data_IF_695605695337
#
_entry.id   IF_695605695337
#
_cell.length_a   1.000
_cell.length_b   1.000
_cell.length_c   1.000
_cell.angle_alpha   90.00
_cell.angle_beta   90.00
_cell.angle_gamma   90.00
#
_symmetry.space_group_name_H-M   'P 1'
#
loop_
_entity.id
_entity.type
_entity.pdbx_description
1 polymer ?
#
# COMPACT_ATOMS: atom_id res chain seq x y z
N UNK A 1 49.48 -17.45 -68.74
CA UNK A 1 49.73 -18.93 -67.50
C UNK A 1 49.79 -17.76 -66.03
N UNK A 2 48.84 -18.16 -65.36
CA UNK A 2 48.13 -17.03 -64.44
C UNK A 2 48.69 -18.69 -63.21
N UNK A 3 49.60 -18.04 -62.26
CA UNK A 3 50.11 -19.34 -61.42
C UNK A 3 49.10 -18.53 -59.92
N UNK A 4 48.53 -19.68 -59.17
CA UNK A 4 47.68 -19.29 -57.78
C UNK A 4 49.20 -19.78 -57.14
N UNK A 5 49.40 -18.86 -56.22
CA UNK A 5 49.57 -19.53 -54.67
C UNK A 5 49.07 -19.62 -54.15
N UNK A 6 49.60 -21.07 -53.25
CA UNK A 6 48.69 -21.57 -52.58
C UNK A 6 49.57 -21.13 -50.85
N UNK A 7 48.81 -20.66 -49.90
CA UNK A 7 49.01 -20.08 -48.59
C UNK A 7 48.81 -21.42 -47.71
N UNK A 8 49.65 -21.81 -47.02
CA UNK A 8 49.12 -23.17 -46.37
C UNK A 8 49.29 -23.00 -44.99
N UNK A 9 47.98 -22.23 -44.46
CA UNK A 9 48.05 -21.67 -42.87
C UNK A 9 48.12 -22.76 -41.65
N UNK A 10 49.29 -22.67 -41.11
CA UNK A 10 49.68 -23.98 -39.95
C UNK A 10 48.92 -23.22 -38.97
N UNK A 11 47.98 -24.18 -38.69
CA UNK A 11 47.04 -23.54 -37.05
C UNK A 11 47.83 -24.31 -36.37
N UNK A 12 48.57 -23.75 -35.27
CA UNK A 12 49.45 -24.15 -34.20
C UNK A 12 48.04 -23.66 -33.13
N UNK A 13 47.51 -24.67 -32.93
CA UNK A 13 47.16 -25.15 -31.48
C UNK A 13 47.82 -24.69 -30.05
N UNK A 14 47.96 -23.52 -29.36
CA UNK A 14 48.43 -23.64 -27.77
C UNK A 14 47.22 -24.08 -27.31
N UNK A 15 47.63 -25.66 -26.93
CA UNK A 15 46.52 -26.02 -25.37
C UNK A 15 47.46 -25.57 -24.29
N UNK A 16 46.55 -24.18 -23.85
CA UNK A 16 46.95 -23.53 -22.81
C UNK A 16 46.27 -24.67 -21.58
N UNK A 17 46.77 -25.31 -21.40
CA UNK A 17 46.88 -25.88 -19.65
C UNK A 17 46.40 -24.84 -18.87
N UNK A 18 44.50 -24.69 -18.77
CA UNK A 18 43.99 -23.82 -17.80
C UNK A 18 44.15 -25.04 -16.51
N UNK A 19 45.45 -25.30 -15.63
CA UNK A 19 45.42 -25.38 -14.03
C UNK A 19 44.16 -24.83 -13.68
N UNK A 20 42.77 -25.89 -13.21
CA UNK A 20 41.71 -25.40 -12.59
C UNK A 20 42.30 -24.59 -10.99
N UNK A 21 41.60 -23.43 -10.88
CA UNK A 21 42.15 -23.16 -9.74
C UNK A 21 41.49 -23.90 -8.40
N UNK A 22 42.06 -24.05 -7.28
CA UNK A 22 41.66 -24.62 -6.14
C UNK A 22 40.77 -24.14 -5.44
N UNK A 23 39.18 -24.81 -5.68
CA UNK A 23 37.93 -24.29 -4.81
C UNK A 23 38.26 -23.64 -4.08
N UNK A 24 38.15 -22.23 -3.85
CA UNK A 24 38.09 -21.73 -2.16
C UNK A 24 36.72 -21.11 -1.66
N UNK A 25 36.71 -21.87 -0.46
CA UNK A 25 35.64 -22.11 0.33
C UNK A 25 35.77 -20.78 0.82
N UNK A 26 34.15 -20.19 1.27
CA UNK A 26 34.19 -18.49 1.84
C UNK A 26 33.46 -19.12 3.38
N UNK A 27 33.97 -18.21 4.15
CA UNK A 27 33.53 -18.48 5.52
C UNK A 27 33.33 -16.52 6.01
N UNK A 28 31.99 -16.76 6.71
CA UNK A 28 31.58 -15.22 7.07
C UNK A 28 31.26 -15.03 8.46
N UNK A 29 31.78 -13.76 9.57
CA UNK A 29 31.08 -13.89 10.56
C UNK A 29 31.36 -12.17 11.02
N UNK A 30 30.30 -12.17 12.21
CA UNK A 30 30.30 -10.61 12.30
C UNK A 30 31.11 -10.21 13.32
N UNK A 31 31.59 -9.41 13.06
CA UNK A 31 32.19 -8.21 14.36
C UNK A 31 32.46 -8.94 15.33
N UNK A 32 33.05 -9.33 16.12
CA UNK A 32 32.94 -9.82 17.58
C UNK A 32 32.22 -11.19 18.07
N UNK A 33 32.12 -11.79 16.57
CA UNK A 33 31.43 -13.57 16.68
C UNK A 33 32.36 -14.16 16.74
N UNK A 34 32.00 -15.46 15.74
CA UNK A 34 32.82 -16.64 15.84
C UNK A 34 32.91 -17.37 14.53
N UNK A 35 34.13 -17.05 14.04
CA UNK A 35 34.29 -17.48 12.27
C UNK A 35 34.67 -19.60 12.61
N UNK A 36 34.12 -19.97 11.36
CA UNK A 36 34.21 -20.90 11.79
C UNK A 36 34.94 -21.65 9.82
N UNK A 37 36.59 -22.10 9.92
CA UNK A 37 37.08 -22.19 8.29
C UNK A 37 37.49 -23.55 8.72
N UNK A 38 36.64 -24.36 7.59
CA UNK A 38 36.69 -25.45 7.29
C UNK A 38 38.33 -26.21 6.79
N UNK A 39 38.45 -27.81 7.50
CA UNK A 39 39.34 -28.18 6.90
C UNK A 39 38.98 -29.59 6.61
N UNK A 40 39.68 -29.72 4.98
CA UNK A 40 39.53 -31.33 4.34
C UNK A 40 40.52 -32.31 5.11
N UNK A 41 40.09 -33.03 5.73
CA UNK A 41 41.33 -34.13 6.29
C UNK A 41 40.96 -35.59 5.40
N UNK A 42 40.37 -35.41 4.00
CA UNK A 42 40.06 -36.99 3.57
C UNK A 42 41.16 -37.16 2.93
N UNK A 43 41.90 -38.38 2.89
CA UNK A 43 42.49 -39.16 2.01
C UNK A 43 42.13 -38.84 0.80
N UNK A 44 43.09 -39.16 -0.54
CA UNK A 44 42.62 -39.54 -1.53
C UNK A 44 42.50 -40.81 -2.01
N UNK A 45 43.76 -41.52 -0.95
CA UNK A 45 43.67 -43.00 -1.00
C UNK A 45 43.42 -43.78 0.33
N UNK A 46 42.59 -44.04 0.93
CA UNK A 46 42.10 -44.72 1.90
C UNK A 46 42.26 -46.19 1.73
N UNK A 47 42.95 -46.82 2.94
CA UNK A 47 43.11 -45.80 4.51
C UNK A 47 44.34 -45.35 4.14
N UNK A 48 44.29 -44.52 4.78
CA UNK A 48 45.49 -43.19 4.97
C UNK A 48 45.23 -42.74 6.72
N UNK A 49 46.36 -42.14 6.56
CA UNK A 49 46.52 -41.28 8.32
C UNK A 49 46.20 -39.41 7.76
N UNK A 50 46.41 -38.78 8.71
CA UNK A 50 46.79 -37.30 8.55
C UNK A 50 47.84 -37.31 9.93
N UNK A 51 48.95 -37.08 9.06
CA UNK A 51 50.52 -36.71 9.80
C UNK A 51 50.53 -35.33 9.99
N UNK A 52 49.93 -34.17 9.69
CA UNK A 52 49.77 -32.98 10.29
C UNK A 52 49.03 -32.13 9.80
N UNK A 53 48.14 -31.19 10.49
CA UNK A 53 47.46 -30.04 9.72
C UNK A 53 48.34 -28.47 10.19
N UNK A 54 48.46 -27.67 9.17
CA UNK A 54 49.16 -26.80 8.88
C UNK A 54 48.29 -25.49 8.73
N UNK A 55 47.73 -24.43 9.38
CA UNK A 55 47.47 -23.24 8.54
C UNK A 55 47.95 -22.16 8.99
N UNK A 56 47.94 -21.05 7.51
CA UNK A 56 48.60 -20.40 7.26
C UNK A 56 47.92 -19.22 7.10
N UNK A 57 47.94 -17.99 7.35
CA UNK A 57 47.42 -16.51 6.55
C UNK A 57 47.91 -15.60 5.85
N UNK A 58 47.02 -15.59 4.52
CA UNK A 58 47.13 -14.18 4.00
C UNK A 58 48.86 -15.17 2.79
N UNK A 59 49.65 -14.30 2.94
CA UNK A 59 50.85 -14.71 1.89
C UNK A 59 51.69 -15.12 2.96
N UNK A 60 51.57 -15.55 4.20
CA UNK A 60 52.92 -15.91 4.97
C UNK A 60 53.33 -17.44 4.57
N UNK A 61 54.07 -17.32 4.74
CA UNK A 61 55.23 -18.63 4.35
C UNK A 61 55.31 -19.44 5.43
N UNK A 62 55.37 -19.04 6.69
CA UNK A 62 55.56 -20.16 8.23
C UNK A 62 53.69 -20.04 8.43
N UNK A 63 53.64 -21.48 8.61
CA UNK A 63 52.31 -21.83 9.33
C UNK A 63 52.36 -21.08 10.29
N UNK A 64 50.86 -20.17 10.49
CA UNK A 64 50.42 -19.46 12.30
C UNK A 64 49.87 -20.27 13.27
N UNK A 65 49.57 -21.71 12.58
CA UNK A 65 48.97 -23.05 13.27
C UNK A 65 49.40 -24.28 12.83
N UNK A 66 50.28 -25.06 14.13
CA UNK A 66 50.47 -26.55 13.92
C UNK A 66 49.80 -27.46 14.36
N UNK A 67 48.64 -28.62 14.09
CA UNK A 67 48.64 -29.55 14.95
C UNK A 67 49.33 -31.12 14.28
N UNK A 68 50.23 -31.56 14.97
CA UNK A 68 51.10 -32.43 14.63
C UNK A 68 50.36 -34.03 15.14
N UNK A 69 50.05 -35.08 14.64
CA UNK A 69 49.63 -36.22 14.72
C UNK A 69 50.42 -37.13 14.52
N UNK A 70 51.98 -37.46 14.36
CA UNK A 70 52.76 -38.50 14.39
C UNK A 70 53.11 -39.19 15.35
N UNK A 71 53.35 -37.91 16.72
CA UNK A 71 53.28 -38.71 17.88
C UNK A 71 52.10 -39.53 18.54
N UNK A 72 52.56 -40.47 19.22
CA UNK A 72 51.39 -41.23 19.71
C UNK A 72 50.12 -40.13 20.82
N UNK A 73 50.79 -38.85 21.10
CA UNK A 73 50.09 -38.06 21.82
C UNK A 73 49.95 -36.83 20.78
N UNK A 74 49.05 -36.24 20.24
CA UNK A 74 48.63 -35.28 19.57
C UNK A 74 49.72 -33.92 19.87
N UNK A 75 50.20 -33.11 19.27
CA UNK A 75 50.78 -32.00 20.18
C UNK A 75 50.04 -30.63 19.20
N UNK A 76 50.34 -29.65 19.39
CA UNK A 76 49.49 -28.34 18.67
C UNK A 76 50.75 -27.31 19.19
N UNK A 77 50.75 -26.24 18.28
CA UNK A 77 51.55 -25.16 18.38
C UNK A 77 50.54 -24.11 17.86
N UNK A 78 51.15 -22.49 18.51
CA UNK A 78 50.23 -21.60 17.52
C UNK A 78 51.17 -20.33 17.95
N UNK A 79 51.05 -19.76 16.79
CA UNK A 79 51.66 -17.87 16.78
C UNK A 79 51.44 -17.26 18.02
N UNK A 80 52.10 -16.48 18.46
CA UNK A 80 51.83 -15.60 19.65
C UNK A 80 50.90 -14.50 19.25
N UNK A 81 50.83 -14.34 17.55
CA UNK A 81 49.87 -13.57 17.43
C UNK A 81 48.41 -13.69 16.91
N UNK A 82 48.48 -15.10 17.06
CA UNK A 82 46.95 -15.24 17.40
C UNK A 82 46.04 -15.21 18.01
N UNK A 83 46.86 -14.57 19.56
CA UNK A 83 46.12 -13.91 20.72
C UNK A 83 45.17 -15.18 21.46
N UNK A 84 45.50 -16.21 21.33
CA UNK A 84 44.32 -17.58 22.09
C UNK A 84 42.96 -16.96 21.32
N UNK A 85 42.93 -16.87 20.65
CA UNK A 85 41.27 -16.53 19.81
C UNK A 85 41.37 -17.68 19.28
N UNK A 86 42.38 -18.48 18.19
CA UNK A 86 42.24 -19.80 16.86
C UNK A 86 42.33 -20.63 17.82
N UNK A 87 41.22 -21.85 17.14
CA UNK A 87 41.14 -23.59 18.37
C UNK A 87 40.63 -24.25 17.27
N UNK A 88 41.60 -25.41 16.86
CA UNK A 88 41.05 -26.24 16.30
C UNK A 88 40.34 -27.20 17.15
N UNK A 89 39.66 -27.49 15.79
CA UNK A 89 38.90 -28.57 16.28
C UNK A 89 38.64 -29.69 15.36
N UNK A 90 39.26 -31.02 15.71
CA UNK A 90 38.95 -31.88 14.77
C UNK A 90 37.67 -32.60 15.43
N UNK A 91 36.92 -32.52 14.27
CA UNK A 91 35.47 -33.11 14.48
C UNK A 91 35.23 -34.50 14.19
N UNK A 92 36.40 -35.32 13.28
CA UNK A 92 36.16 -36.57 12.72
C UNK A 92 37.57 -36.67 11.47
N UNK A 93 37.69 -38.21 11.30
CA UNK A 93 38.82 -38.34 10.93
C UNK A 93 38.95 -37.55 9.39
N UNK A 94 37.75 -37.14 8.55
CA UNK A 94 37.72 -36.43 7.52
C UNK A 94 37.50 -34.50 7.73
N UNK A 95 37.44 -34.50 8.46
CA UNK A 95 36.65 -32.91 9.22
C UNK A 95 37.62 -31.95 10.61
N UNK A 96 38.31 -31.07 9.75
CA UNK A 96 38.40 -30.42 10.94
C UNK A 96 38.36 -28.77 10.79
N UNK A 97 37.70 -28.09 11.59
CA UNK A 97 37.29 -26.89 11.84
C UNK A 97 38.21 -25.60 13.14
N UNK A 98 38.81 -24.52 12.21
CA UNK A 98 39.61 -23.65 12.63
C UNK A 98 38.78 -22.75 13.20
N UNK A 99 38.06 -22.47 14.83
CA UNK A 99 37.61 -21.38 15.02
C UNK A 99 37.97 -20.31 15.50
N UNK A 100 37.92 -19.07 15.42
CA UNK A 100 38.47 -18.09 15.37
C UNK A 100 37.25 -16.94 16.46
N UNK A 101 37.51 -16.73 17.62
CA UNK A 101 36.41 -15.86 18.33
C UNK A 101 37.31 -15.28 19.62
N UNK A 102 36.95 -13.85 19.78
CA UNK A 102 35.88 -13.45 19.18
C UNK A 102 36.83 -12.95 17.95
N UNK A 103 36.07 -12.52 16.89
CA UNK A 103 36.40 -12.02 15.43
C UNK A 103 36.44 -10.98 15.05
N UNK A 104 37.28 -10.34 14.83
CA UNK A 104 38.11 -8.61 14.78
C UNK A 104 37.79 -8.07 13.09
N UNK A 105 37.86 -6.71 12.76
CA UNK A 105 37.67 -6.61 11.63
C UNK A 105 39.33 -6.80 10.33
N UNK A 106 40.40 -6.95 11.15
CA UNK A 106 41.37 -7.08 10.88
C UNK A 106 41.39 -8.72 10.26
N UNK A 107 41.02 -9.61 10.51
CA UNK A 107 40.89 -11.28 10.23
C UNK A 107 40.35 -11.79 9.10
N UNK A 108 39.81 -10.38 8.39
CA UNK A 108 39.28 -10.72 7.20
C UNK A 108 40.81 -10.72 6.29
N UNK A 109 40.52 -12.37 5.51
CA UNK A 109 42.22 -12.48 5.07
C UNK A 109 41.93 -13.85 4.38
N UNK A 110 42.06 -14.31 3.15
CA UNK A 110 42.79 -15.87 3.04
C UNK A 110 43.54 -16.77 3.65
N UNK A 111 42.45 -17.35 4.63
CA UNK A 111 43.48 -18.68 5.21
C UNK A 111 43.36 -20.32 4.25
N UNK A 112 44.85 -20.66 4.73
CA UNK A 112 44.85 -21.83 3.79
C UNK A 112 45.50 -23.05 4.94
N UNK A 113 44.33 -24.07 4.84
CA UNK A 113 44.75 -25.41 5.75
C UNK A 113 45.19 -26.21 4.64
N UNK A 114 46.81 -26.52 5.25
CA UNK A 114 47.69 -28.02 4.41
C UNK A 114 47.47 -28.64 5.57
N UNK A 115 46.77 -30.23 4.68
CA UNK A 115 47.03 -31.69 5.23
C UNK A 115 47.93 -32.22 4.60
N UNK A 116 48.66 -32.68 5.38
CA UNK A 116 49.88 -33.95 4.89
C UNK A 116 49.29 -35.30 5.06
N UNK A 117 49.68 -36.05 4.71
CA UNK A 117 49.51 -37.67 5.18
C UNK A 117 50.34 -38.40 4.79
N UNK A 118 50.30 -39.87 5.38
CA UNK A 118 51.33 -40.79 5.64
C UNK A 118 51.90 -41.07 3.65
N UNK A 119 50.70 -41.27 3.24
CA UNK A 119 51.10 -41.99 1.71
C UNK A 119 50.24 -41.00 0.42
N UNK A 120 49.27 -40.19 1.22
CA UNK A 120 48.25 -39.39 0.18
C UNK A 120 48.83 -38.17 -0.12
N UNK A 121 48.90 -37.37 -1.42
CA UNK A 121 49.70 -36.49 -2.01
C UNK A 121 48.79 -35.09 -0.21
N UNK A 122 49.92 -34.52 -0.28
CA UNK A 122 49.65 -33.13 0.32
C UNK A 122 47.90 -32.51 -0.14
N UNK A 123 46.83 -31.97 0.76
CA UNK A 123 45.54 -31.26 0.33
C UNK A 123 46.18 -30.02 1.36
N UNK A 124 45.74 -29.17 0.39
CA UNK A 124 45.43 -27.56 0.54
C UNK A 124 44.14 -27.19 0.30
N UNK A 125 43.23 -26.73 1.67
CA UNK A 125 42.02 -26.23 1.61
C UNK A 125 42.64 -24.46 1.56
N UNK A 126 41.86 -23.39 0.92
CA UNK A 126 41.59 -21.98 0.90
C UNK A 126 40.62 -21.80 1.13
N UNK A 127 40.45 -20.58 2.24
CA UNK A 127 38.78 -20.44 3.39
C UNK A 127 39.33 -18.79 3.40
N UNK A 128 38.16 -18.08 2.52
CA UNK A 128 38.32 -16.74 2.54
C UNK A 128 37.24 -16.52 3.32
N UNK A 129 37.50 -15.71 4.44
CA UNK A 129 36.73 -15.00 5.46
C UNK A 129 36.67 -13.96 5.49
N UNK A 130 35.24 -13.32 4.98
CA UNK A 130 34.91 -12.06 5.42
C UNK A 130 34.38 -11.56 6.74
N UNK A 131 34.53 -10.29 7.14
CA UNK A 131 34.11 -9.85 8.51
C UNK A 131 32.77 -8.83 8.32
N UNK A 132 31.25 -9.24 8.41
CA UNK A 132 30.48 -8.92 8.29
C UNK A 132 30.39 -7.29 9.77
N UNK A 133 29.75 -6.24 9.16
CA UNK A 133 29.43 -5.39 10.19
C UNK A 133 27.85 -5.12 10.08
N UNK A 134 26.92 -5.02 11.02
CA UNK A 134 26.32 -4.61 10.99
C UNK A 134 25.40 -3.43 10.89
N UNK A 135 24.55 -2.55 9.77
CA UNK A 135 23.77 -1.33 9.32
C UNK A 135 24.29 -0.66 11.09
N UNK A 136 24.24 0.48 11.14
CA UNK A 136 24.43 1.40 12.96
C UNK A 136 23.12 1.89 12.65
N UNK A 137 22.18 1.93 11.46
CA UNK A 137 21.00 2.39 11.63
C UNK A 137 20.06 2.67 10.63
N UNK A 138 18.95 2.78 10.63
CA UNK A 138 17.93 2.32 10.03
C UNK A 138 16.33 3.42 9.84
N UNK A 139 16.10 4.38 9.05
CA UNK A 139 15.55 5.53 8.71
C UNK A 139 14.08 5.06 7.50
N UNK A 140 13.12 5.45 7.59
CA UNK A 140 11.90 5.56 6.94
C UNK A 140 11.81 6.99 6.64
N UNK A 141 11.76 7.42 5.61
CA UNK A 141 11.29 9.10 5.07
C UNK A 141 9.87 8.54 4.00
N UNK A 142 9.44 10.56 4.42
CA UNK A 142 8.23 10.41 2.59
C UNK A 142 9.33 11.75 1.88
N UNK A 143 8.28 12.02 1.14
CA UNK A 143 8.68 12.79 -0.46
C UNK A 143 9.13 14.36 0.50
N UNK A 144 8.92 14.32 1.62
CA UNK A 144 9.23 15.69 2.22
C UNK A 144 10.49 15.89 3.63
N UNK A 145 11.31 14.19 3.30
CA UNK A 145 12.02 13.90 4.31
C UNK A 145 11.85 14.37 5.62
N UNK A 146 10.20 14.17 5.94
CA UNK A 146 9.91 13.81 7.13
C UNK A 146 10.58 12.46 7.82
N UNK A 147 10.97 12.06 8.89
CA UNK A 147 10.83 10.84 9.48
C UNK A 147 9.68 10.04 10.35
N UNK A 148 9.13 8.88 9.45
CA UNK A 148 8.43 8.55 9.61
C UNK A 148 8.15 7.15 10.74
N UNK A 149 7.64 7.50 11.44
CA UNK A 149 7.66 6.31 12.71
C UNK A 149 6.67 5.92 13.41
N UNK A 150 5.79 4.76 13.35
CA UNK A 150 4.75 3.91 13.29
C UNK A 150 3.81 4.22 12.84
N UNK A 151 3.17 5.18 12.69
CA UNK A 151 1.84 5.78 11.48
C UNK A 151 2.52 6.85 10.49
N UNK A 152 1.72 7.38 9.39
CA UNK A 152 2.23 8.15 8.47
C UNK A 152 1.15 9.47 9.20
N UNK A 153 1.25 10.51 8.51
CA UNK A 153 0.16 11.51 8.40
C UNK A 153 -0.83 10.97 7.47
N UNK A 154 -2.26 11.54 7.22
CA UNK A 154 -3.31 11.14 6.98
C UNK A 154 -3.57 11.71 5.45
N UNK A 155 -2.90 10.46 4.35
CA UNK A 155 -3.35 10.73 2.79
C UNK A 155 -4.53 10.42 2.36
N UNK A 156 -4.99 11.69 1.50
CA UNK A 156 -6.20 11.29 0.51
C UNK A 156 -6.41 10.16 -0.17
N UNK A 157 -7.63 9.42 -0.25
CA UNK A 157 -8.03 8.31 -0.91
C UNK A 157 -8.01 8.97 -2.25
N UNK A 158 -6.79 8.23 -3.07
CA UNK A 158 -6.27 8.34 -4.58
C UNK A 158 -4.97 8.78 -4.78
N UNK A 159 -4.40 9.55 -4.11
CA UNK A 159 -2.67 10.08 -3.73
C UNK A 159 -2.23 9.19 -4.23
N UNK A 160 -1.19 9.46 -4.47
CA UNK A 160 0.33 8.76 -4.59
C UNK A 160 1.00 9.12 -3.36
N UNK A 161 1.77 7.81 -2.79
CA UNK A 161 2.67 8.12 -1.61
C UNK A 161 3.70 7.32 -1.94
N UNK A 162 5.35 8.06 -1.83
CA UNK A 162 6.78 7.48 -1.91
C UNK A 162 6.65 7.87 -0.34
N UNK A 163 8.04 6.02 0.05
CA UNK A 163 8.35 6.19 1.31
C UNK A 163 9.80 5.61 0.95
N UNK A 164 10.67 6.18 1.45
CA UNK A 164 12.11 6.10 1.54
C UNK A 164 13.05 5.55 2.42
N UNK A 165 13.08 4.10 2.39
CA UNK A 165 14.06 3.56 3.53
C UNK A 165 15.65 3.35 3.32
N UNK A 166 16.07 4.28 4.33
CA UNK A 166 17.68 4.29 3.84
C UNK A 166 18.67 3.66 5.39
N UNK A 167 19.29 2.59 4.90
CA UNK A 167 20.05 2.01 5.82
C UNK A 167 21.63 2.94 5.91
N UNK A 168 22.21 2.80 7.15
CA UNK A 168 23.60 3.77 6.88
C UNK A 168 24.68 2.88 7.71
N UNK A 169 25.82 2.76 7.47
CA UNK A 169 26.53 1.61 7.61
C UNK A 169 26.52 0.55 7.21
N UNK A 170 27.59 -0.69 7.88
CA UNK A 170 27.55 -1.82 7.76
C UNK A 170 28.50 -2.24 6.51
N UNK A 171 29.38 -3.56 6.61
CA UNK A 171 29.93 -4.05 6.05
C UNK A 171 29.33 -5.48 5.66
N UNK A 172 29.37 -5.70 4.24
CA UNK A 172 28.96 -4.85 3.06
C UNK A 172 27.95 -4.01 3.38
N UNK A 173 27.53 -2.80 2.29
CA UNK A 173 26.42 -2.30 2.22
C UNK A 173 25.39 -3.26 2.64
N UNK A 174 24.12 -2.94 3.64
CA UNK A 174 22.53 -3.98 4.15
C UNK A 174 21.83 -3.54 2.57
N UNK A 175 21.26 -4.71 1.94
CA UNK A 175 20.29 -4.57 0.68
C UNK A 175 18.87 -4.24 1.86
N UNK A 176 18.14 -3.65 1.10
CA UNK A 176 16.73 -2.42 1.96
C UNK A 176 15.57 -3.52 0.92
N UNK A 177 14.78 -3.74 1.70
CA UNK A 177 13.53 -4.12 1.11
C UNK A 177 12.39 -3.84 1.77
N UNK A 178 10.99 -3.57 0.82
CA UNK A 178 9.60 -3.47 1.49
C UNK A 178 9.06 -4.78 1.67
N UNK A 179 8.41 -4.63 2.37
CA UNK A 179 7.28 -5.87 2.66
C UNK A 179 5.96 -5.09 3.12
N UNK A 180 4.91 -6.15 2.95
CA UNK A 180 3.49 -6.19 3.44
C UNK A 180 2.78 -7.32 3.37
N UNK A 181 2.11 -7.41 4.64
CA UNK A 181 1.63 -8.68 5.17
C UNK A 181 2.67 -9.92 5.11
N UNK A 182 3.70 -9.70 5.12
CA UNK A 182 4.91 -10.81 4.86
C UNK A 182 5.27 -10.98 3.79
N UNK A 183 4.64 -10.44 2.56
CA UNK A 183 4.93 -10.57 0.97
C UNK A 183 6.14 -9.32 0.33
N UNK A 184 6.75 -9.87 0.00
CA UNK A 184 7.65 -8.81 -0.53
C UNK A 184 7.36 -8.09 -1.53
N UNK A 185 7.05 -6.68 -1.52
CA UNK A 185 6.46 -5.85 -2.51
C UNK A 185 7.64 -5.05 -3.25
N UNK A 186 9.33 -4.91 -2.95
CA UNK A 186 10.32 -4.86 -3.71
C UNK A 186 11.60 -5.00 -2.72
N UNK A 187 12.46 -5.23 -3.48
CA UNK A 187 13.90 -5.48 -2.91
C UNK A 187 14.56 -4.66 -3.67
N UNK A 188 14.76 -4.06 -5.13
CA UNK A 188 15.83 -3.20 -5.27
C UNK A 188 16.18 -2.14 -4.61
N UNK A 189 17.29 -2.11 -4.54
CA UNK A 189 18.32 -1.60 -3.22
C UNK A 189 19.44 -0.53 -4.06
N UNK A 190 19.55 0.88 -3.99
CA UNK A 190 20.48 1.60 -4.59
C UNK A 190 21.29 1.82 -3.13
N UNK A 191 22.61 1.32 -4.07
CA UNK A 191 23.69 1.54 -3.26
C UNK A 191 24.96 2.41 -2.87
N UNK A 192 25.56 3.53 -1.89
CA UNK A 192 25.82 4.36 -2.06
C UNK A 192 27.49 4.18 -1.37
N UNK A 193 27.95 3.88 -1.84
CA UNK A 193 29.33 3.19 -1.01
C UNK A 193 30.54 4.50 -0.27
N UNK A 194 30.51 5.46 -1.23
CA UNK A 194 30.93 7.23 -0.89
C UNK A 194 30.49 7.67 0.65
N UNK A 195 29.62 7.87 0.91
CA UNK A 195 28.42 8.07 1.84
C UNK A 195 27.61 7.10 2.56
N UNK A 196 28.27 5.46 2.51
CA UNK A 196 28.19 4.32 3.47
C UNK A 196 26.83 4.14 3.71
N UNK A 197 25.98 4.46 2.60
CA UNK A 197 24.60 4.01 2.87
C UNK A 197 23.85 3.09 1.99
N UNK A 198 22.92 2.64 1.86
CA UNK A 198 21.84 2.11 1.25
C UNK A 198 20.37 2.38 1.20
N UNK A 199 19.56 2.43 -0.10
CA UNK A 199 18.50 3.11 -0.07
C UNK A 199 17.56 2.12 -0.85
N UNK A 200 16.27 1.87 -0.60
CA UNK A 200 15.22 1.63 -1.45
C UNK A 200 13.81 2.62 -1.15
N UNK A 201 13.64 2.76 -2.08
CA UNK A 201 11.85 3.36 -2.59
C UNK A 201 11.08 2.78 -2.30
N UNK A 202 9.91 2.78 -1.88
CA UNK A 202 8.51 2.33 -1.88
C UNK A 202 7.53 3.61 -2.41
N UNK A 203 7.11 2.84 -3.69
CA UNK A 203 6.27 4.40 -4.63
C UNK A 203 4.91 3.26 -4.67
N UNK A 204 3.60 4.00 -4.12
CA UNK A 204 2.11 3.48 -4.31
C UNK A 204 1.60 4.97 -5.19
N UNK A 205 1.52 4.53 -6.30
CA UNK A 205 1.03 5.82 -7.11
C UNK A 205 -0.80 6.43 -6.73
N UNK A 206 -1.92 4.85 -6.69
CA UNK A 206 -2.78 5.72 -5.94
C UNK A 206 -3.26 4.75 -4.81
N UNK A 207 -3.21 5.00 -3.68
CA UNK A 207 -3.37 4.71 -2.39
C UNK A 207 -5.44 4.47 -2.61
N UNK A 208 -5.71 3.38 -2.32
CA UNK A 208 -7.21 2.77 -2.11
C UNK A 208 -7.15 2.46 -0.58
N UNK A 209 -8.75 2.24 -0.27
CA UNK A 209 -8.95 1.73 0.71
C UNK A 209 -8.60 0.55 1.41
N UNK A 210 -8.02 -0.17 1.02
CA UNK A 210 -6.80 -1.02 1.36
C UNK A 210 -5.60 -0.82 1.84
N UNK A 211 -5.09 0.07 1.66
CA UNK A 211 -3.85 0.96 2.27
C UNK A 211 -4.14 1.27 3.77
N UNK A 212 -5.40 1.49 3.91
CA UNK A 212 -5.87 2.51 5.76
C UNK A 212 -5.03 1.24 6.07
N UNK A 213 -4.52 1.92 7.15
CA UNK A 213 -3.30 0.61 8.56
C UNK A 213 -3.10 -0.31 8.00
N UNK A 214 -2.52 -0.24 6.66
CA UNK A 214 -1.89 -1.21 6.22
C UNK A 214 -0.60 -1.14 6.51
N UNK A 215 0.76 -1.69 7.01
CA UNK A 215 1.97 -1.70 7.51
C UNK A 215 2.47 -2.20 6.37
N UNK A 216 3.74 -1.57 6.40
CA UNK A 216 4.58 -1.66 5.28
C UNK A 216 6.03 -1.60 6.53
N UNK A 217 6.62 -3.16 5.94
CA UNK A 217 7.91 -3.44 6.75
C UNK A 217 9.19 -2.90 6.41
N UNK A 218 10.09 -2.18 5.99
CA UNK A 218 11.40 -1.94 5.31
C UNK A 218 11.96 -2.63 6.45
N UNK A 219 12.86 -3.72 5.83
CA UNK A 219 13.70 -4.94 6.32
C UNK A 219 15.43 -4.89 5.82
N UNK A 220 16.53 -4.35 6.49
CA UNK A 220 17.63 -4.38 6.25
C UNK A 220 18.51 -5.00 6.42
N UNK A 221 19.07 -5.21 5.82
CA UNK A 221 19.88 -6.91 5.99
C UNK A 221 21.30 -6.83 4.69
N UNK A 222 22.42 -7.32 5.49
CA UNK A 222 24.14 -7.10 4.96
C UNK A 222 24.30 -8.75 5.26
N UNK A 223 23.74 -9.34 5.77
CA UNK A 223 24.26 -11.11 5.88
C UNK A 223 23.20 -12.23 6.24
N UNK A 224 22.84 -12.86 6.22
CA UNK A 224 21.67 -14.49 7.25
C UNK A 224 21.90 -14.62 8.31
N UNK A 225 23.43 -14.38 8.83
CA UNK A 225 23.75 -14.67 9.84
C UNK A 225 23.32 -14.15 11.28
N UNK A 226 22.73 -12.73 11.19
CA UNK A 226 21.69 -11.58 11.85
C UNK A 226 20.53 -11.02 11.50
N UNK A 227 19.98 -11.19 12.14
CA UNK A 227 18.79 -10.28 11.90
C UNK A 227 18.52 -9.55 11.28
N UNK A 228 17.83 -9.09 10.52
CA UNK A 228 17.29 -7.67 9.46
C UNK A 228 16.89 -6.97 10.74
N UNK A 229 17.42 -5.93 10.45
CA UNK A 229 16.65 -4.39 11.35
C UNK A 229 15.33 -4.22 10.49
N UNK A 230 14.41 -3.84 11.13
CA UNK A 230 13.19 -3.50 10.97
C UNK A 230 12.37 -2.64 11.27
N UNK A 231 12.23 -1.44 10.40
CA UNK A 231 10.94 -0.15 10.61
C UNK A 231 9.87 -0.73 10.00
N UNK A 232 8.75 -0.23 10.62
CA UNK A 232 7.23 -0.82 10.62
C UNK A 232 6.96 1.14 10.24
N UNK A 233 6.31 1.11 9.17
CA UNK A 233 5.26 2.35 8.93
C UNK A 233 3.74 1.85 8.50
N UNK A 234 2.89 2.08 9.41
CA UNK A 234 1.04 2.21 8.88
C UNK A 234 0.64 3.59 8.44
N UNK A 235 -0.10 2.98 7.22
CA UNK A 235 -0.46 4.29 6.58
C UNK A 235 -1.94 5.06 7.07
N UNK A 236 -1.83 5.74 7.29
CA UNK A 236 -2.79 6.66 7.74
C UNK A 236 -3.77 7.23 6.84
N UNK A 237 -5.25 7.47 6.34
CA UNK A 237 -6.06 7.51 5.11
C UNK A 237 -7.57 8.48 5.31
N UNK A 238 -7.51 9.76 5.05
CA UNK A 238 -8.62 9.78 5.07
C UNK A 238 -9.26 8.93 3.43
N UNK A 239 -10.88 8.86 3.74
CA UNK A 239 -11.39 8.29 2.75
C UNK A 239 -12.64 8.77 2.60
N UNK A 240 -13.07 8.78 1.02
CA UNK A 240 -14.22 9.20 0.73
C UNK A 240 -15.53 8.57 1.08
N UNK A 241 -16.85 9.39 1.16
CA UNK A 241 -18.18 8.76 1.20
C UNK A 241 -18.25 7.70 -0.03
N UNK A 242 -18.28 6.47 0.86
CA UNK A 242 -18.20 5.51 -0.18
C UNK A 242 -19.57 5.02 -0.45
N UNK A 243 -20.61 5.33 0.12
CA UNK A 243 -22.08 4.86 0.16
C UNK A 243 -23.41 6.07 0.69
N UNK A 244 -24.29 7.05 -0.41
CA UNK A 244 -25.41 7.96 0.39
C UNK A 244 -26.79 6.89 0.31
N UNK A 245 -27.32 7.08 1.27
CA UNK A 245 -29.01 6.26 1.16
C UNK A 245 -29.44 7.27 1.44
N UNK A 246 -30.90 7.57 1.02
CA UNK A 246 -32.39 8.28 1.76
C UNK A 246 -33.28 6.85 2.05
N UNK A 247 -32.95 7.38 3.96
CA UNK A 247 -33.95 6.20 4.53
C UNK A 247 -35.91 7.44 4.38
N UNK A 248 -36.57 5.88 4.31
CA UNK A 248 -37.93 7.10 4.79
C UNK A 248 -39.10 6.06 4.14
N UNK A 249 -40.20 5.90 4.44
CA UNK A 249 -41.12 5.22 3.88
C UNK A 249 -41.19 6.30 2.14
N UNK A 250 -41.67 5.01 0.93
CA UNK A 250 -41.82 5.26 -0.13
C UNK A 250 -41.94 6.83 -0.76
N UNK A 251 -41.75 7.61 -1.64
CA UNK A 251 -41.85 9.08 -1.59
C UNK A 251 -42.90 9.88 -2.16
N UNK A 252 -44.34 8.98 -1.41
CA UNK A 252 -45.28 9.88 -1.34
C UNK A 252 -45.67 10.03 -0.39
N UNK A 253 -45.39 11.77 -0.15
CA UNK A 253 -46.01 12.50 1.28
C UNK A 253 -47.16 13.50 0.61
N UNK A 254 -47.72 13.73 2.07
CA UNK A 254 -49.17 14.79 2.21
C UNK A 254 -49.12 15.91 2.69
N UNK A 255 -49.26 17.10 1.41
CA UNK A 255 -48.66 18.59 1.61
C UNK A 255 -49.11 18.66 3.06
N UNK A 256 -48.27 19.67 4.14
CA UNK A 256 -48.23 20.38 5.62
C UNK A 256 -48.02 18.90 6.12
N UNK A 257 -48.24 18.22 6.14
CA UNK A 257 -47.51 16.98 6.98
C UNK A 257 -46.05 17.19 7.33
N UNK A 258 -45.82 16.45 8.81
CA UNK A 258 -44.38 16.52 9.09
C UNK A 258 -43.56 14.84 8.96
N UNK A 259 -42.68 14.74 8.26
CA UNK A 259 -41.90 13.89 7.92
C UNK A 259 -40.55 13.79 8.52
N UNK A 260 -39.97 12.78 9.04
CA UNK A 260 -38.56 12.55 9.13
C UNK A 260 -37.85 11.75 8.09
N UNK A 261 -37.29 12.29 7.26
CA UNK A 261 -35.99 11.91 6.35
C UNK A 261 -34.67 11.69 6.75
N UNK A 262 -33.72 10.30 7.39
CA UNK A 262 -33.26 10.00 7.27
C UNK A 262 -31.75 9.87 5.91
N UNK A 263 -30.79 10.59 5.83
CA UNK A 263 -29.30 10.35 5.37
C UNK A 263 -28.88 9.55 5.70
N UNK A 264 -28.37 8.42 4.75
CA UNK A 264 -27.43 8.22 5.70
C UNK A 264 -26.12 7.66 4.55
N UNK A 265 -25.24 8.02 5.03
CA UNK A 265 -23.55 8.11 4.40
C UNK A 265 -22.86 7.18 5.02
N UNK A 266 -22.34 6.19 4.45
CA UNK A 266 -21.36 5.41 4.99
C UNK A 266 -19.83 5.17 4.21
N UNK A 267 -18.98 5.10 4.99
CA UNK A 267 -17.46 5.15 4.42
C UNK A 267 -16.43 5.98 4.36
N UNK A 268 -17.28 7.44 5.02
CA UNK A 268 -16.22 8.96 4.67
C UNK A 268 -15.14 8.33 6.14
N UNK A 269 -14.05 8.99 5.76
CA UNK A 269 -12.94 9.09 7.23
C UNK A 269 -12.47 10.20 7.05
N UNK A 270 -12.66 11.50 7.90
CA UNK A 270 -13.36 11.81 9.15
C UNK A 270 -14.72 11.36 8.50
N UNK A 271 -15.87 11.15 9.41
CA UNK A 271 -17.03 11.35 9.34
C UNK A 271 -17.71 12.38 8.57
N UNK A 272 -18.16 11.53 7.39
CA UNK A 272 -18.51 12.98 6.02
C UNK A 272 -19.72 13.97 6.67
N UNK A 273 -19.88 14.89 6.00
CA UNK A 273 -20.73 16.55 6.37
C UNK A 273 -21.98 16.27 5.41
N UNK A 274 -23.00 16.08 5.93
CA UNK A 274 -24.19 16.40 5.17
C UNK A 274 -24.85 16.99 5.10
N UNK A 275 -25.35 17.36 3.85
CA UNK A 275 -26.05 19.08 3.59
C UNK A 275 -27.61 18.53 2.76
N UNK A 276 -28.68 19.16 2.87
CA UNK A 276 -30.20 19.09 2.17
C UNK A 276 -30.05 19.85 1.34
N UNK A 277 -30.81 19.61 0.16
CA UNK A 277 -30.92 20.52 -0.69
C UNK A 277 -32.35 20.04 -1.56
N UNK A 278 -33.33 21.40 -1.73
CA UNK A 278 -34.74 21.37 -2.41
C UNK A 278 -34.33 21.62 -3.81
N UNK A 279 -34.60 21.27 -4.88
CA UNK A 279 -34.30 21.57 -6.41
C UNK A 279 -32.92 22.89 -6.37
N UNK A 280 -31.56 22.21 -5.57
CA UNK A 280 -30.69 23.21 -6.36
C UNK A 280 -30.54 23.96 -5.13
N UNK A 281 -31.80 24.25 -4.14
CA UNK A 281 -31.65 25.53 -2.92
C UNK A 281 -31.38 25.05 -1.58
N UNK A 282 -30.37 25.13 -0.86
CA UNK A 282 -29.91 24.94 0.62
C UNK A 282 -30.84 24.54 1.08
N UNK A 283 -31.14 23.78 1.84
CA UNK A 283 -32.46 23.77 3.19
C UNK A 283 -31.23 23.76 4.47
N UNK A 284 -31.52 24.23 5.75
CA UNK A 284 -31.07 24.59 7.19
C UNK A 284 -31.89 23.17 7.69
N UNK A 285 -31.28 22.71 8.73
CA UNK A 285 -31.61 22.10 10.12
C UNK A 285 -31.31 20.42 9.39
N UNK A 286 -31.48 19.39 9.76
CA UNK A 286 -30.66 17.80 9.87
C UNK A 286 -30.29 17.57 11.32
N UNK A 287 -30.81 16.60 11.82
CA UNK A 287 -29.82 16.33 13.25
C UNK A 287 -28.67 15.31 12.97
N UNK A 288 -27.25 15.88 12.76
CA UNK A 288 -26.44 14.36 12.32
C UNK A 288 -26.26 13.66 13.82
N UNK A 289 -25.90 12.49 13.59
CA UNK A 289 -25.52 11.68 14.40
C UNK A 289 -24.13 10.82 13.55
N UNK A 290 -23.70 10.47 14.65
CA UNK A 290 -21.99 9.54 13.82
C UNK A 290 -22.43 8.07 14.86
N UNK A 291 -22.08 6.70 14.27
CA UNK A 291 -22.34 5.80 14.55
C UNK A 291 -20.90 5.29 15.59
N UNK A 292 -20.54 4.93 17.07
CA UNK A 292 -19.86 4.77 17.70
C UNK A 292 -18.04 4.58 16.68
N UNK A 293 -18.22 3.53 15.49
CA UNK A 293 -17.30 2.93 15.17
C UNK A 293 -16.72 4.00 13.84
N UNK A 294 -17.28 5.63 13.87
CA UNK A 294 -17.31 6.15 13.07
C UNK A 294 -17.34 6.15 11.66
N UNK A 295 -18.28 4.87 11.20
CA UNK A 295 -17.76 4.29 9.43
C UNK A 295 -19.44 4.93 9.54
N UNK A 296 -20.43 5.26 10.10
CA UNK A 296 -21.77 5.64 9.59
C UNK A 296 -21.87 7.06 10.12
N UNK A 297 -22.45 8.63 9.19
CA UNK A 297 -23.17 9.34 9.34
C UNK A 297 -24.87 9.45 9.40
N UNK A 298 -25.06 9.72 9.97
CA UNK A 298 -27.27 9.93 9.34
C UNK A 298 -27.30 11.33 9.76
N UNK A 299 -28.00 11.93 8.91
CA UNK A 299 -28.95 13.22 9.12
C UNK A 299 -30.27 13.30 8.51
N UNK A 300 -31.21 13.50 9.82
CA UNK A 300 -32.36 13.64 10.14
C UNK A 300 -33.10 14.72 10.07
N UNK A 301 -33.62 14.39 9.08
CA UNK A 301 -34.19 15.80 8.46
C UNK A 301 -35.85 16.01 8.37
N UNK A 302 -36.49 16.97 9.46
CA UNK A 302 -38.10 17.70 9.62
C UNK A 302 -38.63 18.21 8.29
N UNK A 303 -39.32 17.37 7.75
CA UNK A 303 -39.45 17.82 6.26
C UNK A 303 -41.24 17.98 6.20
N UNK A 304 -41.61 19.33 5.67
CA UNK A 304 -42.85 19.41 5.81
C UNK A 304 -43.54 19.93 4.49
N UNK A 305 -43.70 19.15 3.16
CA UNK A 305 -43.98 19.31 1.91
C UNK A 305 -45.13 20.18 1.86
N UNK A 306 -44.67 21.17 0.47
CA UNK A 306 -45.90 21.76 0.17
C UNK A 306 -46.31 21.35 -1.49
N UNK A 307 -48.01 21.90 -1.77
CA UNK A 307 -48.26 21.46 -3.03
C UNK A 307 -47.45 21.69 -3.92
N UNK A 308 -46.70 22.88 -4.06
CA UNK A 308 -45.70 23.09 -4.89
C UNK A 308 -44.45 22.70 -4.96
N UNK A 309 -44.31 21.77 -3.47
CA UNK A 309 -43.09 20.83 -3.79
C UNK A 309 -43.04 19.60 -4.52
N UNK A 310 -44.48 19.17 -5.16
CA UNK A 310 -45.01 18.18 -5.97
C UNK A 310 -44.03 18.39 -7.58
N UNK A 311 -43.07 17.49 -7.94
CA UNK A 311 -42.29 17.17 -8.69
C UNK A 311 -40.72 17.70 -8.33
N UNK A 312 -40.48 18.32 -7.64
CA UNK A 312 -38.92 18.74 -7.00
C UNK A 312 -38.79 17.80 -6.61
N UNK A 313 -37.24 18.12 -6.50
CA UNK A 313 -35.78 17.00 -6.15
C UNK A 313 -35.69 17.45 -4.96
N UNK A 314 -35.78 16.30 -3.93
CA UNK A 314 -34.80 16.36 -2.36
C UNK A 314 -33.71 16.00 -2.56
N UNK A 315 -32.55 16.27 -2.58
CA UNK A 315 -31.24 15.79 -2.55
C UNK A 315 -30.54 15.66 -1.25
N UNK A 316 -29.84 14.65 -0.72
CA UNK A 316 -28.71 14.73 0.49
C UNK A 316 -27.68 14.52 -0.40
N UNK A 317 -26.75 15.37 -0.22
CA UNK A 317 -24.96 15.49 -0.24
C UNK A 317 -24.21 14.83 0.66
N UNK A 318 -23.22 14.21 0.61
CA UNK A 318 -22.60 13.86 1.87
C UNK A 318 -21.10 13.65 1.40
N UNK A 319 -20.01 14.89 1.64
CA UNK A 319 -18.58 15.12 1.57
C UNK A 319 -17.70 14.84 2.67
N UNK A 320 -16.36 14.98 2.16
CA UNK A 320 -15.54 14.48 3.56
C UNK A 320 -14.39 15.60 2.96
N UNK A 321 -14.44 16.70 3.64
CA UNK A 321 -13.61 18.46 3.41
C UNK A 321 -12.28 17.96 3.51
N UNK A 322 -11.53 16.52 4.01
CA UNK A 322 -10.03 16.64 3.86
C UNK A 322 -9.72 16.27 2.09
N UNK A 323 -11.14 15.52 1.40
CA UNK A 323 -10.64 15.10 0.25
C UNK A 323 -11.41 16.19 -1.08
N UNK A 324 -10.93 16.98 -1.60
CA UNK A 324 -11.11 17.79 -2.95
C UNK A 324 -12.28 16.75 -3.84
N UNK A 325 -13.53 17.00 -4.19
CA UNK A 325 -14.87 16.88 -4.96
C UNK A 325 -14.69 15.14 -4.54
N UNK A 326 -14.73 14.85 -3.24
CA UNK A 326 -15.41 13.13 -2.40
C UNK A 326 -16.52 13.52 -2.63
N UNK A 327 -17.40 14.55 -2.98
CA UNK A 327 -19.44 14.98 -2.95
C UNK A 327 -19.64 13.05 -3.24
N UNK A 328 -20.46 13.03 -2.60
CA UNK A 328 -21.64 11.89 -3.01
C UNK A 328 -23.09 12.26 -2.83
N UNK A 329 -24.13 12.16 -3.44
CA UNK A 329 -25.82 12.31 -3.72
C UNK A 329 -26.35 11.42 -3.79
N UNK A 330 -27.91 11.57 -2.56
CA UNK A 330 -28.47 10.34 -3.23
C UNK A 330 -29.79 11.30 -3.32
N UNK A 331 -31.20 11.21 -4.17
CA UNK A 331 -31.83 11.95 -4.82
C UNK A 331 -33.02 11.43 -4.88
N UNK A 332 -34.20 11.91 -4.00
CA UNK A 332 -35.81 11.54 -4.38
C UNK A 332 -36.44 12.94 -5.12
N UNK A 333 -37.26 12.33 -6.36
CA UNK A 333 -38.45 13.16 -6.84
C UNK A 333 -39.64 13.02 -5.78
N UNK A 334 -39.87 14.06 -5.57
CA UNK A 334 -41.44 14.36 -4.69
C UNK A 334 -42.26 14.32 -4.89
N UNK A 335 -43.40 13.04 -4.44
CA UNK A 335 -45.21 12.92 -4.61
C UNK A 335 -45.91 13.22 -3.34
N UNK A 336 -46.11 14.40 -3.76
CA UNK A 336 -46.68 15.17 -2.59
C UNK A 336 -47.82 15.17 -3.10
N UNK A 337 -49.22 14.31 -2.31
CA UNK A 337 -50.27 14.33 -2.46
C UNK A 337 -50.99 15.83 -1.47
N UNK A 338 -52.23 16.34 -2.66
CA UNK A 338 -52.68 17.66 -1.99
C UNK A 338 -54.46 17.64 -2.74
N UNK A 339 -55.06 18.20 -1.66
CA UNK A 339 -56.58 18.04 -2.26
C UNK A 339 -56.33 19.45 -3.67
N UNK A 340 -57.31 19.52 -4.23
CA UNK A 340 -57.45 20.07 -5.62
C UNK A 340 -57.76 21.49 -5.45
N UNK A 341 -56.80 22.38 -5.73
CA UNK A 341 -56.87 23.69 -5.78
C UNK A 341 -57.41 24.43 -7.01
N UNK A 342 -58.95 25.35 -7.04
CA UNK A 342 -58.73 25.75 -8.15
C UNK A 342 -59.02 27.16 -7.72
N UNK A 343 -58.78 27.94 -9.34
CA UNK A 343 -58.68 29.33 -9.39
C UNK A 343 -59.37 29.84 -10.85
N UNK A 344 -60.11 30.27 -10.45
CA UNK A 344 -61.24 30.83 -11.65
C UNK A 344 -60.82 32.87 -12.00
N UNK A 345 -60.36 32.68 -13.39
CA UNK A 345 -59.40 33.85 -13.86
C UNK A 345 -60.67 34.13 -14.33
N UNK A 346 -61.02 35.53 -15.24
CA UNK A 346 -61.64 35.98 -16.58
C UNK A 346 -60.81 35.77 -17.78
N UNK A 347 -61.66 35.14 -18.81
CA UNK A 347 -60.93 34.54 -19.90
C UNK A 347 -60.08 36.05 -20.61
N UNK A 348 -58.75 35.40 -21.06
CA UNK A 348 -57.47 36.12 -21.98
C UNK A 348 -58.16 37.25 -23.03
N UNK A 349 -57.84 38.24 -22.50
CA UNK A 349 -58.22 39.67 -23.00
C UNK A 349 -59.61 40.22 -23.02
N UNK A 350 -60.60 40.06 -21.59
CA UNK A 350 -61.14 40.37 -21.50
C UNK A 350 -61.22 41.38 -20.26
N UNK A 351 -61.47 42.85 -20.26
CA UNK A 351 -61.07 43.70 -19.54
C UNK A 351 -62.35 44.13 -18.71
N UNK A 352 -62.38 43.82 -17.24
CA UNK A 352 -63.59 44.51 -16.44
C UNK A 352 -64.14 45.35 -16.41
N UNK A 353 -63.32 46.50 -16.77
CA UNK A 353 -63.99 47.90 -17.20
C UNK A 353 -64.70 48.16 -18.02
N UNK A 354 -64.38 47.23 -19.38
CA UNK A 354 -64.94 47.43 -20.33
C UNK A 354 -66.04 46.89 -20.63
N UNK A 355 -66.44 45.39 -20.10
CA UNK A 355 -67.78 44.50 -19.78
C UNK A 355 -69.21 45.48 -19.92
N UNK A 356 -69.75 45.50 -20.93
CA UNK A 356 -71.28 45.57 -21.40
C UNK A 356 -72.07 44.58 -20.78
N UNK A 357 -73.20 45.10 -20.52
CA UNK A 357 -74.59 44.07 -20.45
C UNK A 357 -74.66 43.64 -22.09
N UNK A 358 -75.35 42.60 -22.03
CA UNK A 358 -75.18 41.97 -23.33
C UNK A 358 -73.88 41.14 -23.79
N UNK A 359 -73.06 41.40 -23.17
CA UNK A 359 -71.72 41.00 -23.83
C UNK A 359 -71.25 39.42 -23.28
N UNK A 360 -70.87 38.74 -23.59
CA UNK A 360 -69.85 37.08 -23.04
C UNK A 360 -68.82 37.42 -22.74
N UNK A 361 -69.43 36.06 -21.25
CA UNK A 361 -67.98 36.49 -20.63
C UNK A 361 -67.49 34.73 -20.45
N UNK A 362 -66.16 34.74 -20.49
CA UNK A 362 -65.94 33.25 -19.99
C UNK A 362 -65.03 33.25 -18.92
N UNK A 363 -64.67 32.33 -18.08
CA UNK A 363 -63.78 32.00 -17.50
C UNK A 363 -62.84 30.87 -17.59
N UNK A 364 -61.29 31.24 -17.45
CA UNK A 364 -60.52 30.05 -17.53
C UNK A 364 -60.70 29.55 -15.87
N UNK A 365 -60.21 28.07 -16.01
CA UNK A 365 -60.59 27.22 -14.54
C UNK A 365 -58.82 26.81 -14.70
N UNK A 366 -58.38 27.58 -13.35
CA UNK A 366 -57.03 26.44 -13.42
C UNK A 366 -56.82 25.83 -12.18
N UNK A 367 -56.53 24.58 -12.41
CA UNK A 367 -57.06 23.43 -11.58
C UNK A 367 -55.55 22.84 -11.23
N UNK A 368 -55.13 22.23 -9.96
CA UNK A 368 -54.20 21.98 -9.76
C UNK A 368 -54.33 20.55 -8.41
N UNK A 369 -53.91 19.48 -8.59
CA UNK A 369 -54.50 18.14 -7.76
C UNK A 369 -53.08 17.39 -7.97
N UNK A 370 -52.82 16.76 -6.65
CA UNK A 370 -52.28 15.72 -7.06
C UNK A 370 -52.76 14.34 -5.71
N UNK A 371 -53.47 13.03 -6.02
CA UNK A 371 -54.15 12.44 -7.24
C UNK A 371 -54.67 13.28 -8.01
N UNK A 372 -54.75 13.22 -9.76
CA UNK A 372 -56.01 14.17 -10.45
C UNK A 372 -56.80 13.90 -10.29
N UNK A 373 -57.84 14.62 -10.80
CA UNK A 373 -59.20 14.48 -10.16
C UNK A 373 -59.86 13.82 -11.48
N UNK A 374 -61.15 12.64 -11.21
CA UNK A 374 -61.63 12.61 -12.36
C UNK A 374 -63.34 13.32 -12.62
N UNK A 375 -63.77 14.28 -11.60
CA UNK A 375 -65.10 14.71 -12.19
C UNK A 375 -64.63 16.24 -11.35
N UNK A 376 -65.27 17.84 -11.88
CA UNK A 376 -65.38 18.53 -12.07
C UNK A 376 -67.04 19.28 -12.26
N UNK A 377 -67.67 20.16 -10.95
CA UNK A 377 -68.98 20.78 -11.47
C UNK A 377 -68.37 22.51 -11.43
N UNK A 378 -69.35 22.43 -12.08
CA UNK A 378 -69.45 24.33 -12.50
C UNK A 378 -70.86 24.68 -11.42
N UNK A 379 -71.16 25.86 -10.98
CA UNK A 379 -71.88 26.62 -10.69
C UNK A 379 -72.28 27.50 -10.94
N UNK A 380 -72.93 28.28 -11.42
CA UNK A 380 -73.78 29.77 -11.62
C UNK A 380 -75.42 29.85 -11.07
N UNK A 381 -75.48 30.67 -10.29
CA UNK A 381 -76.31 31.29 -9.58
C UNK A 381 -77.28 30.15 -9.01
N UNK A 382 -76.92 28.83 -8.96
CA UNK A 382 -77.32 28.14 -8.61
C UNK A 382 -77.47 26.69 -9.52
N UNK A 383 -77.24 26.58 -11.02
CA UNK A 383 -77.54 25.75 -11.86
C UNK A 383 -75.83 25.43 -11.68
N UNK A 384 -76.23 23.69 -11.83
CA UNK A 384 -74.87 23.00 -11.83
C UNK A 384 -74.60 22.30 -13.14
N UNK A 385 -73.34 22.79 -13.79
CA UNK A 385 -72.98 22.17 -15.25
C UNK A 385 -71.77 21.08 -14.68
N UNK A 386 -72.19 20.22 -14.92
CA UNK A 386 -71.43 18.84 -14.59
C UNK A 386 -70.40 18.75 -16.11
N UNK A 387 -69.31 19.23 -16.07
CA UNK A 387 -68.69 18.12 -17.53
C UNK A 387 -67.55 16.83 -16.64
N UNK A 388 -67.76 15.76 -17.08
CA UNK A 388 -67.22 14.79 -17.61
C UNK A 388 -65.74 14.88 -18.45
N UNK A 389 -65.22 14.48 -18.55
CA UNK A 389 -63.76 13.73 -19.31
C UNK A 389 -62.70 15.23 -19.17
N UNK A 390 -61.39 14.51 -19.54
CA UNK A 390 -60.40 15.49 -19.54
C UNK A 390 -59.50 16.22 -20.27
N UNK A 391 -60.78 17.04 -21.78
CA UNK A 391 -59.80 17.75 -22.76
C UNK A 391 -59.65 19.39 -22.58
N UNK A 392 -58.58 19.61 -22.96
CA UNK A 392 -58.18 21.12 -22.59
C UNK A 392 -59.08 21.90 -23.17
N UNK A 393 -60.25 21.96 -23.31
CA UNK A 393 -61.29 23.60 -23.24
C UNK A 393 -61.20 24.01 -21.80
N UNK A 394 -60.52 24.62 -21.45
CA UNK A 394 -60.55 25.63 -20.10
C UNK A 394 -61.16 26.88 -20.20
N UNK A 395 -62.10 27.00 -21.32
CA UNK A 395 -62.83 28.13 -20.93
C UNK A 395 -64.74 27.39 -21.26
N UNK A 396 -65.07 28.32 -19.74
CA UNK A 396 -66.64 28.15 -19.51
C UNK A 396 -67.05 29.79 -20.02
N UNK A 397 -68.02 29.68 -21.34
CA UNK A 397 -68.52 30.58 -22.07
C UNK A 397 -69.57 30.54 -21.06
N UNK A 398 -69.78 31.68 -20.65
CA UNK A 398 -71.62 32.29 -19.91
C UNK A 398 -71.55 33.12 -21.17
N UNK A 399 -73.30 32.58 -21.61
CA UNK A 399 -74.03 33.10 -22.35
C UNK A 399 -75.32 34.40 -21.72
#
# INVERSE_FOLDING_TARGET
>A
MSSAGFLVLVLVLLVTCSEAEPATEFAEASDGGTASLPCNLAPSHPPDRVSVVLWYRGTQESPIYKYDLRSSRPQHWADVSLENRYFLRVLDDERAVMSISPTKLADEEVFHCRVDFHKSPTRITHVNLTIVVPPTGVQVTDDFNQVKNGITTAYAEGASLTLTCTATGGKPLAKVSWWRDGELVTDESQFFPDRRKSQSVLKIDKLTRSHLLAIYSCEVSNSRLQPPLVVRVAIDMYLRPLEVTLLGNNPEFSAGKRYNITCRCRGSRPPAIITWWKDGVSLEGGTVTVSADGNTTTSALAFTPTAADHGLILTCKASNQRIPFSEQQRTWMLRVNYPPKVTLTLGHGLDTSVIKEGSDVYFECHLTANPWVSWRVVVYQGCFWKTLEPHPLNQLRLC
#
